data_IF_462402690022
#
_entry.id   IF_462402690022
#
_cell.length_a   1.000
_cell.length_b   1.000
_cell.length_c   1.000
_cell.angle_alpha   90.00
_cell.angle_beta   90.00
_cell.angle_gamma   90.00
#
_symmetry.space_group_name_H-M   'P 1'
#
loop_
_entity.id
_entity.type
_entity.pdbx_description
1 polymer ?
#
# COMPACT_ATOMS: atom_id res chain seq x y z
N UNK A 1 -6.59 6.62 16.76
CA UNK A 1 -4.96 6.66 15.97
C UNK A 1 -4.96 5.37 15.99
N UNK A 2 -5.85 4.13 15.28
CA UNK A 2 -5.59 2.88 15.08
C UNK A 2 -3.90 3.33 14.58
N UNK A 3 -3.11 2.23 14.70
CA UNK A 3 -1.60 2.38 14.63
C UNK A 3 -1.81 1.16 13.19
N UNK A 4 -2.13 1.57 11.95
CA UNK A 4 -1.84 0.37 10.91
C UNK A 4 -0.07 -0.23 11.64
N UNK A 5 -0.59 -1.38 11.41
CA UNK A 5 0.70 -2.54 11.79
C UNK A 5 0.80 -3.38 10.37
N UNK A 6 2.34 -3.72 10.09
CA UNK A 6 2.51 -4.42 9.03
C UNK A 6 2.12 -5.81 9.27
N UNK A 7 1.09 -6.48 8.01
CA UNK A 7 0.72 -7.74 8.17
C UNK A 7 -0.48 -7.79 8.58
N UNK A 8 -1.69 -6.46 8.62
CA UNK A 8 -2.91 -6.80 8.79
C UNK A 8 -3.81 -6.76 7.57
N UNK A 9 -4.57 -7.64 7.40
CA UNK A 9 -5.32 -7.38 6.08
C UNK A 9 -6.26 -6.59 6.71
N UNK A 10 -6.49 -5.93 5.25
CA UNK A 10 -8.05 -4.99 5.32
C UNK A 10 -8.46 -5.35 4.06
N UNK A 11 -10.01 -5.61 4.20
CA UNK A 11 -11.07 -5.88 2.95
C UNK A 11 -11.63 -4.53 2.32
N UNK A 12 -10.84 -4.07 1.17
CA UNK A 12 -11.23 -2.78 0.35
C UNK A 12 -12.24 -2.91 -0.68
N UNK A 13 -13.11 -1.83 -1.01
CA UNK A 13 -13.49 -2.18 -2.12
C UNK A 13 -12.98 -0.98 -3.43
N UNK A 14 -12.87 -2.17 -4.58
CA UNK A 14 -12.25 -1.45 -6.02
C UNK A 14 -12.99 -0.87 -6.36
N UNK A 15 -13.01 0.42 -7.42
CA UNK A 15 -14.13 1.16 -8.12
C UNK A 15 -15.09 0.47 -9.00
N UNK A 16 -15.42 -1.08 -9.04
CA UNK A 16 -15.88 -1.68 -9.19
C UNK A 16 -16.92 -2.08 -8.93
N UNK A 17 -16.54 -1.73 -7.16
CA UNK A 17 -17.67 -2.35 -6.15
C UNK A 17 -17.38 -3.61 -5.56
N UNK A 18 -16.61 -4.30 -5.82
CA UNK A 18 -15.26 -5.64 -5.54
C UNK A 18 -14.70 -5.41 -4.49
N UNK A 19 -15.38 -6.45 -3.40
CA UNK A 19 -14.42 -6.65 -2.22
C UNK A 19 -13.34 -7.23 -2.48
N UNK A 20 -11.91 -6.40 -1.94
CA UNK A 20 -10.67 -7.32 -2.43
C UNK A 20 -10.24 -7.15 -1.04
N UNK A 21 -9.30 -8.07 -0.63
CA UNK A 21 -8.11 -8.50 0.76
C UNK A 21 -7.21 -8.16 0.29
N UNK A 22 -6.25 -7.06 0.66
CA UNK A 22 -4.95 -6.33 0.91
C UNK A 22 -4.41 -6.80 2.36
N UNK A 23 -3.38 -7.27 2.29
CA UNK A 23 -2.35 -6.74 3.12
C UNK A 23 -1.38 -5.67 3.26
N UNK A 24 -1.07 -5.35 4.38
CA UNK A 24 -0.37 -4.02 4.58
C UNK A 24 1.17 -4.88 4.87
N UNK A 25 1.63 -3.98 4.00
CA UNK A 25 3.36 -4.67 3.56
C UNK A 25 4.02 -3.77 4.07
N UNK A 26 3.72 -2.64 4.53
CA UNK A 26 4.82 -1.20 4.60
C UNK A 26 4.03 0.00 5.02
N UNK A 27 4.64 0.93 6.05
CA UNK A 27 4.54 2.01 6.24
C UNK A 27 5.52 3.19 6.05
N UNK A 28 5.71 4.08 5.43
CA UNK A 28 6.27 5.21 5.10
C UNK A 28 5.42 6.53 5.44
N UNK A 29 6.98 7.29 6.03
CA UNK A 29 5.85 8.80 6.37
C UNK A 29 7.13 9.75 5.41
N UNK A 30 6.92 10.06 3.89
CA UNK A 30 6.92 11.05 3.45
C UNK A 30 6.65 12.47 3.41
N UNK A 31 7.46 13.58 3.75
CA UNK A 31 7.54 14.97 3.66
C UNK A 31 5.68 15.25 4.67
N UNK A 32 5.60 14.77 5.72
CA UNK A 32 4.63 14.71 6.56
C UNK A 32 3.20 14.31 6.27
N UNK A 33 3.20 13.43 5.15
CA UNK A 33 2.23 12.30 4.77
C UNK A 33 2.85 10.79 5.26
N UNK A 34 1.41 10.37 5.71
CA UNK A 34 1.76 8.96 6.04
C UNK A 34 0.97 8.38 4.58
N UNK A 35 2.06 7.18 4.30
CA UNK A 35 1.68 5.95 3.35
C UNK A 35 2.17 4.34 3.74
N UNK A 36 1.12 3.55 3.08
CA UNK A 36 0.72 2.56 3.01
C UNK A 36 1.40 1.86 2.05
N UNK A 37 2.26 0.46 2.02
CA UNK A 37 2.31 -0.31 0.75
C UNK A 37 1.34 -1.51 1.29
N UNK A 38 0.65 -2.03 0.26
CA UNK A 38 -0.46 -3.13 0.06
C UNK A 38 -0.32 -4.24 -0.91
N UNK A 39 -0.31 -5.46 -0.66
CA UNK A 39 -1.07 -6.13 -1.92
C UNK A 39 -2.09 -7.03 -1.54
N UNK A 40 -2.42 -7.75 -2.54
CA UNK A 40 -3.34 -8.58 -2.71
C UNK A 40 -2.82 -10.01 -1.94
N UNK A 41 -4.25 -10.28 -0.91
CA UNK A 41 -4.18 -11.41 -0.12
C UNK A 41 -3.61 -12.81 -0.98
N UNK A 42 -4.22 -13.00 -1.92
CA UNK A 42 -4.05 -14.00 -3.04
C UNK A 42 -2.90 -14.15 -3.64
N UNK A 43 -2.20 -12.89 -3.88
CA UNK A 43 -1.28 -12.52 -4.56
C UNK A 43 0.10 -13.11 -3.49
N UNK A 44 -0.26 -12.97 -2.43
CA UNK A 44 0.77 -12.69 -1.25
C UNK A 44 0.75 -14.17 -0.76
N UNK A 45 -0.22 -15.15 -0.76
CA UNK A 45 -0.25 -16.08 -0.33
C UNK A 45 0.05 -17.40 -1.67
N UNK A 46 0.37 -16.54 -2.78
CA UNK A 46 0.25 -17.76 -3.56
C UNK A 46 1.94 -17.76 -4.25
N UNK A 47 2.69 -18.41 -3.33
CA UNK A 47 4.09 -18.57 -3.27
C UNK A 47 4.47 -18.76 -5.08
N UNK A 48 3.93 -17.84 -5.92
CA UNK A 48 4.72 -17.95 -7.75
C UNK A 48 6.02 -17.34 -7.81
N UNK A 49 6.60 -17.77 -8.89
CA UNK A 49 8.12 -16.49 -9.23
C UNK A 49 7.40 -15.79 -9.51
N UNK A 50 6.69 -15.00 -9.60
CA UNK A 50 6.16 -13.98 -10.22
C UNK A 50 5.92 -12.61 -9.11
N UNK A 51 6.03 -11.53 -9.69
CA UNK A 51 6.60 -10.27 -8.55
C UNK A 51 4.84 -9.79 -8.19
N UNK A 52 4.85 -10.08 -6.37
CA UNK A 52 3.34 -9.48 -6.52
C UNK A 52 3.51 -7.98 -6.52
N UNK A 53 2.17 -7.26 -7.11
CA UNK A 53 1.88 -6.22 -7.09
C UNK A 53 1.12 -5.35 -6.14
N UNK A 54 2.53 -4.33 -6.12
CA UNK A 54 1.99 -3.96 -4.77
C UNK A 54 1.66 -2.14 -5.36
N UNK A 55 0.70 -1.99 -4.54
CA UNK A 55 0.00 -0.54 -4.38
C UNK A 55 -0.14 -0.14 -3.46
N UNK A 56 0.37 1.05 -3.56
CA UNK A 56 0.80 2.59 -2.50
C UNK A 56 -0.63 3.20 -2.39
N UNK A 57 -1.26 3.45 -1.27
CA UNK A 57 -2.14 4.40 -0.61
C UNK A 57 -1.58 5.96 0.34
N UNK A 58 -1.96 6.19 0.16
CA UNK A 58 -1.68 7.64 1.24
C UNK A 58 -2.57 7.95 2.45
N UNK A 59 -2.61 8.24 3.51
CA UNK A 59 -3.36 8.28 4.78
C UNK A 59 -3.58 9.76 4.82
N UNK A 60 -5.07 9.89 4.45
CA UNK A 60 -5.08 11.57 5.13
C UNK A 60 -5.53 11.15 6.55
N UNK A 61 -5.42 12.72 6.86
CA UNK A 61 -5.65 13.23 8.64
C UNK A 61 -7.01 12.49 9.17
N UNK A 62 -7.76 12.47 8.39
CA UNK A 62 -8.83 12.09 9.04
C UNK A 62 -8.97 10.26 8.53
N UNK A 63 -7.57 9.28 9.25
CA UNK A 63 -6.95 7.98 8.62
C UNK A 63 -7.95 7.28 7.78
N UNK A 64 -8.62 7.90 6.73
CA UNK A 64 -9.53 7.47 5.63
C UNK A 64 -8.02 7.03 4.68
N UNK A 65 -8.12 5.99 3.18
CA UNK A 65 -7.20 6.04 2.65
C UNK A 65 -7.34 6.62 1.33
N UNK A 66 -7.12 6.97 0.53
CA UNK A 66 -6.60 7.70 -0.90
C UNK A 66 -5.60 6.79 -1.86
N UNK A 67 -5.89 6.97 -3.26
CA UNK A 67 -5.04 6.50 -4.27
C UNK A 67 -4.05 7.84 -4.22
N UNK A 68 -2.84 6.98 -4.49
CA UNK A 68 -2.16 8.15 -5.06
C UNK A 68 -2.50 9.02 -6.69
N UNK A 69 -3.00 10.00 -6.88
CA UNK A 69 -3.84 10.83 -8.12
C UNK A 69 -2.29 11.16 -8.91
N UNK A 70 -1.78 12.07 -7.76
CA UNK A 70 -0.29 12.68 -8.55
C UNK A 70 0.39 11.68 -8.60
N UNK A 71 1.54 11.88 -10.07
CA UNK A 71 2.32 11.13 -10.59
C UNK A 71 3.86 11.60 -9.80
N UNK A 72 4.36 12.56 -9.84
CA UNK A 72 5.60 13.10 -8.78
C UNK A 72 5.17 12.36 -7.72
N UNK A 73 4.35 12.43 -6.79
CA UNK A 73 3.91 11.73 -4.89
C UNK A 73 4.11 9.91 -5.17
N UNK A 74 3.48 9.27 -6.35
CA UNK A 74 3.86 8.16 -6.86
C UNK A 74 4.98 8.07 -7.23
N UNK A 75 5.96 8.80 -8.05
CA UNK A 75 7.45 8.64 -8.10
C UNK A 75 8.25 8.45 -6.95
N UNK A 76 7.74 9.36 -6.09
CA UNK A 76 8.45 9.42 -4.60
C UNK A 76 8.57 7.93 -4.10
N UNK A 77 7.04 7.85 -3.82
CA UNK A 77 7.17 6.89 -2.72
C UNK A 77 7.33 5.24 -3.57
N UNK A 78 6.93 5.21 -4.60
CA UNK A 78 7.63 3.78 -5.54
C UNK A 78 9.37 4.31 -5.26
N UNK A 79 10.06 4.72 -5.58
CA UNK A 79 11.70 5.39 -5.34
C UNK A 79 12.05 4.90 -3.87
N UNK A 80 11.42 5.21 -3.19
CA UNK A 80 11.16 5.40 -1.36
C UNK A 80 11.42 3.83 -1.01
N UNK A 81 10.25 2.87 -1.81
CA UNK A 81 9.78 1.53 -1.16
C UNK A 81 10.93 0.59 -2.04
N UNK A 82 11.34 1.07 -3.50
CA UNK A 82 12.25 -0.04 -4.37
C UNK A 82 13.25 0.29 -3.41
N UNK A 83 14.25 1.53 -2.80
CA UNK A 83 15.38 1.59 -2.28
C UNK A 83 14.85 0.84 -1.11
N UNK A 84 14.16 0.81 -0.71
CA UNK A 84 14.12 -0.42 0.78
C UNK A 84 14.15 -1.84 0.29
N UNK A 85 13.47 -2.30 -0.53
CA UNK A 85 13.88 -4.01 -1.02
C UNK A 85 14.39 -3.99 -1.88
N UNK A 86 15.42 -3.45 -2.22
CA UNK A 86 16.86 -3.54 -2.79
C UNK A 86 18.14 -3.35 -2.07
N UNK A 87 17.61 -3.51 -0.75
CA UNK A 87 19.03 -2.79 0.53
C UNK A 87 19.07 -4.42 1.08
#
# INVERSE_FOLDING_TARGET
>A
MERIETGEIFTILDENDQEQDIEVLGKMTIEGHDYIAVAFVEEVLIETEEEIDVFFLKIEDDGEWSSIEDDDEFEKVSAVFEEMTSA
#
